data_IF_988034803519
#
_entry.id   IF_988034803519
#
_cell.length_a   1.000
_cell.length_b   1.000
_cell.length_c   1.000
_cell.angle_alpha   90.00
_cell.angle_beta   90.00
_cell.angle_gamma   90.00
#
_symmetry.space_group_name_H-M   'P 1'
#
loop_
_entity.id
_entity.type
_entity.pdbx_description
1 polymer ?
#
# COMPACT_ATOMS: atom_id res chain seq x y z
N UNK A 1 -3.51 10.66 -22.31
CA UNK A 1 -2.69 10.98 -22.65
C UNK A 1 -2.59 10.42 -24.67
N UNK A 2 -1.75 11.21 -24.97
CA UNK A 2 -1.34 11.15 -26.17
C UNK A 2 -0.48 10.54 -26.94
N UNK A 3 0.06 9.37 -27.45
CA UNK A 3 0.91 8.47 -27.66
C UNK A 3 1.06 8.85 -29.39
N UNK A 4 2.75 9.52 -29.42
CA UNK A 4 3.00 9.37 -30.71
C UNK A 4 3.97 8.64 -30.86
N UNK A 5 3.64 7.80 -32.63
CA UNK A 5 3.91 7.03 -33.67
C UNK A 5 5.81 7.36 -33.91
N UNK A 6 6.64 6.87 -33.30
CA UNK A 6 7.80 7.27 -33.84
C UNK A 6 7.90 6.53 -35.64
N UNK A 7 7.02 5.56 -35.93
CA UNK A 7 7.15 5.21 -37.05
C UNK A 7 5.57 4.85 -37.84
N UNK A 8 5.24 4.71 -38.72
CA UNK A 8 3.79 4.79 -39.23
C UNK A 8 3.51 3.24 -39.81
N UNK A 9 4.58 2.40 -38.74
CA UNK A 9 4.29 0.81 -38.39
C UNK A 9 3.79 0.45 -37.29
N UNK A 10 3.78 0.88 -36.41
CA UNK A 10 3.53 1.33 -34.69
C UNK A 10 1.67 1.53 -34.58
N UNK A 11 1.01 1.91 -36.04
CA UNK A 11 -0.51 2.37 -35.32
C UNK A 11 -0.81 1.97 -36.91
N UNK A 12 -2.16 1.28 -37.08
CA UNK A 12 -2.74 0.96 -37.95
C UNK A 12 -4.12 1.29 -37.73
N UNK A 13 -5.45 1.39 -38.55
CA UNK A 13 -6.34 1.36 -38.55
C UNK A 13 -7.24 -0.04 -37.98
N UNK A 14 -8.20 0.02 -37.40
CA UNK A 14 -9.09 -1.32 -37.77
C UNK A 14 -9.60 -1.24 -39.01
N UNK A 15 -9.34 -2.70 -39.43
CA UNK A 15 -10.18 -3.24 -40.10
C UNK A 15 -11.73 -3.10 -40.69
N UNK A 16 -12.37 -3.01 -39.20
CA UNK A 16 -13.67 -2.74 -38.99
C UNK A 16 -14.28 -2.64 -37.68
N UNK A 17 -15.46 -2.33 -37.25
CA UNK A 17 -16.25 -2.11 -35.99
C UNK A 17 -16.93 -3.40 -35.82
N UNK A 18 -16.96 -4.05 -34.68
CA UNK A 18 -18.32 -4.88 -34.17
C UNK A 18 -19.16 -4.25 -32.82
N UNK A 19 -19.94 -4.17 -33.26
CA UNK A 19 -21.42 -3.62 -31.70
C UNK A 19 -21.11 -4.61 -30.46
N UNK A 20 -20.40 -3.98 -29.75
CA UNK A 20 -20.69 -5.02 -28.07
C UNK A 20 -21.50 -4.81 -27.53
N UNK A 21 -22.40 -3.49 -27.29
CA UNK A 21 -23.21 -3.09 -26.56
C UNK A 21 -23.95 -1.83 -27.37
N UNK A 22 -25.31 -1.65 -26.74
CA UNK A 22 -25.90 -0.81 -27.12
C UNK A 22 -27.23 -0.39 -26.02
N UNK A 23 -27.77 0.82 -25.80
CA UNK A 23 -28.64 1.17 -24.91
C UNK A 23 -29.78 2.11 -25.89
N UNK A 24 -31.16 2.14 -26.70
CA UNK A 24 -31.67 2.81 -27.49
C UNK A 24 -32.20 4.10 -26.30
N UNK A 25 -32.75 3.26 -24.90
CA UNK A 25 -33.14 4.75 -24.26
C UNK A 25 -31.70 5.66 -23.65
N UNK A 26 -30.77 5.13 -23.92
CA UNK A 26 -29.75 6.33 -23.15
C UNK A 26 -28.93 6.77 -25.09
N UNK A 27 -29.00 6.33 -25.85
CA UNK A 27 -28.18 6.72 -26.86
C UNK A 27 -27.38 6.50 -27.25
N UNK A 28 -26.65 5.21 -26.67
CA UNK A 28 -25.69 4.90 -26.44
C UNK A 28 -25.01 3.49 -27.51
N UNK A 29 -24.10 3.57 -27.99
CA UNK A 29 -23.46 2.90 -28.81
C UNK A 29 -21.80 2.33 -28.12
N UNK A 30 -21.59 1.22 -27.89
CA UNK A 30 -19.75 0.77 -28.10
C UNK A 30 -19.09 0.07 -28.93
N UNK A 31 -18.76 0.49 -29.41
CA UNK A 31 -17.90 -0.57 -30.60
C UNK A 31 -16.53 -1.42 -30.28
N UNK A 32 -15.97 -2.13 -30.45
CA UNK A 32 -14.74 -2.94 -30.54
C UNK A 32 -14.18 -2.48 -31.79
N UNK A 33 -13.27 -2.13 -31.76
CA UNK A 33 -12.21 -1.92 -32.67
C UNK A 33 -11.88 -3.71 -33.47
N UNK A 34 -11.91 -4.20 -34.89
CA UNK A 34 -11.27 -5.45 -35.27
C UNK A 34 -9.84 -5.16 -36.17
N UNK A 35 -8.67 -5.94 -34.78
CA UNK A 35 -7.70 -5.55 -35.37
C UNK A 35 -7.21 -5.98 -36.17
N UNK A 36 -6.20 -5.89 -36.62
CA UNK A 36 -5.30 -5.95 -37.80
C UNK A 36 -4.34 -7.31 -37.41
N UNK A 37 -3.50 -8.06 -37.74
CA UNK A 37 -3.11 -9.34 -37.27
C UNK A 37 -1.56 -8.28 -37.11
N UNK A 38 -1.35 -8.86 -36.11
CA UNK A 38 -0.13 -8.42 -35.27
C UNK A 38 -0.42 -6.91 -34.66
N UNK A 39 -1.28 -6.63 -34.15
CA UNK A 39 -1.69 -5.11 -33.55
C UNK A 39 -3.28 -5.34 -32.57
N UNK A 40 -2.68 -4.49 -31.79
CA UNK A 40 -4.19 -4.96 -30.13
C UNK A 40 -4.68 -3.11 -30.52
N UNK A 41 -6.30 -3.53 -30.24
CA UNK A 41 -7.27 -2.60 -29.82
C UNK A 41 -6.67 -2.16 -28.03
N UNK A 42 -6.49 -1.06 -28.08
CA UNK A 42 -6.31 -0.25 -26.82
C UNK A 42 -7.88 0.70 -26.23
N UNK A 43 -8.94 0.18 -26.83
CA UNK A 43 -9.74 0.91 -26.27
C UNK A 43 -10.71 0.58 -26.67
N UNK A 44 -11.99 1.47 -26.75
CA UNK A 44 -13.00 1.28 -27.35
C UNK A 44 -13.73 2.76 -28.07
N UNK A 45 -14.53 2.44 -28.73
CA UNK A 45 -14.85 3.75 -29.39
C UNK A 45 -17.03 3.75 -28.80
N UNK A 46 -16.97 5.03 -28.35
CA UNK A 46 -18.35 5.04 -27.97
C UNK A 46 -18.85 6.18 -29.51
N UNK A 47 -20.10 6.24 -29.88
CA UNK A 47 -21.17 6.51 -30.44
C UNK A 47 -22.52 7.27 -30.14
N UNK A 48 -22.99 8.05 -30.10
CA UNK A 48 -25.02 8.24 -29.83
C UNK A 48 -25.33 7.85 -30.74
N UNK A 49 -25.46 7.15 -32.31
CA UNK A 49 -25.98 7.04 -32.99
C UNK A 49 -25.23 5.27 -33.13
N UNK A 50 -26.46 4.58 -33.95
CA UNK A 50 -26.18 3.27 -34.22
C UNK A 50 -25.32 2.97 -35.56
N UNK A 51 -24.81 3.74 -36.28
CA UNK A 51 -24.03 4.32 -37.81
C UNK A 51 -22.40 3.82 -36.88
N UNK A 52 -21.95 2.53 -37.97
CA UNK A 52 -20.91 1.79 -37.17
C UNK A 52 -19.61 3.71 -37.60
N UNK A 53 -18.75 3.35 -36.72
CA UNK A 53 -17.50 4.67 -36.48
C UNK A 53 -16.62 4.51 -38.06
N UNK A 54 -16.16 6.01 -37.89
CA UNK A 54 -15.61 6.17 -38.89
C UNK A 54 -13.88 5.54 -38.67
N UNK A 55 -12.97 4.56 -39.40
CA UNK A 55 -12.02 3.98 -39.19
C UNK A 55 -11.20 4.91 -39.05
N UNK A 56 -11.00 6.10 -38.53
CA UNK A 56 -10.15 7.19 -38.12
C UNK A 56 -10.50 7.49 -36.94
N UNK A 57 -11.55 7.03 -36.13
CA UNK A 57 -11.75 7.09 -35.01
C UNK A 57 -10.49 6.94 -33.74
N UNK A 58 -10.21 5.37 -34.18
CA UNK A 58 -8.76 4.89 -32.98
C UNK A 58 -7.73 4.62 -34.27
N UNK A 59 -7.06 3.73 -33.47
CA UNK A 59 -5.68 3.16 -33.72
C UNK A 59 -5.59 2.22 -33.08
N UNK A 60 -5.33 0.86 -33.99
CA UNK A 60 -4.40 0.17 -33.35
C UNK A 60 -3.64 0.18 -33.22
N UNK A 61 -2.70 -0.58 -31.67
CA UNK A 61 -1.01 -0.43 -31.79
C UNK A 61 -0.66 -1.56 -31.89
N UNK A 62 0.60 -2.08 -32.43
CA UNK A 62 1.36 -2.92 -32.59
C UNK A 62 1.92 -3.99 -31.31
N UNK A 63 1.21 -5.05 -31.32
CA UNK A 63 1.32 -5.92 -30.34
C UNK A 63 2.57 -5.94 -29.30
N UNK A 64 3.58 -5.71 -30.11
CA UNK A 64 5.18 -5.70 -29.70
C UNK A 64 4.93 -4.46 -28.92
N UNK A 65 4.69 -3.52 -28.69
CA UNK A 65 4.20 -2.20 -28.18
C UNK A 65 3.35 -2.07 -26.84
N UNK A 66 2.54 -3.27 -26.92
CA UNK A 66 1.31 -3.64 -26.09
C UNK A 66 1.71 -4.38 -24.62
N UNK A 67 0.72 -4.26 -23.89
CA UNK A 67 0.93 -5.09 -22.58
C UNK A 67 -0.81 -5.91 -21.99
N UNK A 68 -0.78 -6.91 -21.23
CA UNK A 68 -1.90 -7.58 -21.16
C UNK A 68 -2.44 -6.46 -19.75
N UNK A 69 -3.72 -6.21 -19.99
CA UNK A 69 -4.90 -5.07 -19.19
C UNK A 69 -5.78 -6.10 -18.17
N UNK A 70 -6.16 -5.89 -17.22
CA UNK A 70 -7.10 -6.08 -16.69
C UNK A 70 -8.05 -4.98 -16.19
N UNK A 71 -9.38 -4.99 -15.72
CA UNK A 71 -10.32 -3.90 -15.38
C UNK A 71 -9.27 -3.78 -13.51
N UNK A 72 -9.69 -2.03 -13.75
CA UNK A 72 -8.88 -1.54 -12.33
C UNK A 72 -10.53 -0.69 -11.55
N UNK A 73 -10.71 0.30 -11.60
CA UNK A 73 -11.62 0.85 -10.78
C UNK A 73 -13.24 0.64 -11.85
N UNK A 74 -14.10 0.78 -11.18
CA UNK A 74 -15.67 0.91 -11.33
C UNK A 74 -15.51 2.19 -12.18
N UNK A 75 -16.41 2.51 -13.15
CA UNK A 75 -17.10 3.99 -13.61
C UNK A 75 -17.57 3.85 -13.63
N UNK A 76 -18.88 2.59 -14.50
CA UNK A 76 -20.37 2.93 -14.48
C UNK A 76 -20.68 1.70 -15.04
N UNK A 77 -22.16 1.09 -14.38
CA UNK A 77 -23.38 0.22 -14.67
C UNK A 77 -24.05 -0.08 -13.74
N UNK A 78 -24.54 -0.71 -13.49
CA UNK A 78 -25.27 -1.33 -12.70
C UNK A 78 -24.56 -1.92 -11.12
N UNK A 79 -23.04 -2.00 -11.59
CA UNK A 79 -22.47 -2.49 -10.25
C UNK A 79 -22.94 -4.52 -10.11
N UNK A 80 -22.20 -5.20 -8.99
CA UNK A 80 -22.72 -6.15 -8.49
C UNK A 80 -23.63 -6.54 -8.30
N UNK A 81 -25.04 -5.79 -8.05
CA UNK A 81 -26.77 -5.75 -7.98
C UNK A 81 -27.40 -6.24 -8.59
N UNK A 82 -27.21 -6.64 -10.04
CA UNK A 82 -28.31 -6.31 -11.08
C UNK A 82 -27.77 -7.65 -11.74
N UNK A 83 -29.12 -7.62 -12.66
CA UNK A 83 -29.33 -9.42 -13.13
C UNK A 83 -28.58 -8.82 -14.72
N UNK A 84 -27.87 -9.50 -15.49
CA UNK A 84 -27.80 -10.28 -16.60
C UNK A 84 -27.63 -9.17 -17.88
N UNK A 85 -27.55 -8.42 -18.35
CA UNK A 85 -27.99 -7.44 -19.67
C UNK A 85 -27.82 -6.21 -19.27
N UNK A 86 -27.35 -5.68 -18.66
CA UNK A 86 -26.49 -4.50 -18.06
C UNK A 86 -24.56 -4.48 -18.40
N UNK A 87 -23.61 -3.88 -18.91
CA UNK A 87 -22.35 -4.04 -18.67
C UNK A 87 -21.69 -3.02 -17.62
N UNK A 88 -21.19 -4.03 -16.90
CA UNK A 88 -20.20 -2.34 -16.27
C UNK A 88 -18.81 -2.11 -16.69
N UNK A 89 -18.59 -0.78 -16.47
CA UNK A 89 -17.78 -0.15 -17.69
C UNK A 89 -16.20 -0.14 -16.34
N UNK A 90 -15.04 -0.42 -16.84
CA UNK A 90 -14.40 -0.47 -15.54
C UNK A 90 -13.11 0.67 -16.34
N UNK A 91 -11.92 1.29 -15.62
CA UNK A 91 -11.19 1.51 -15.65
C UNK A 91 -9.97 0.24 -16.17
N UNK A 92 -8.75 0.29 -17.42
CA UNK A 92 -8.10 -0.58 -17.32
C UNK A 92 -6.75 -0.18 -16.89
N UNK A 93 -5.83 -1.34 -16.40
CA UNK A 93 -5.00 -1.09 -16.16
C UNK A 93 -3.75 -2.57 -16.62
N UNK A 94 -2.57 -1.84 -16.17
CA UNK A 94 -1.54 -3.32 -16.56
C UNK A 94 -1.86 -4.52 -15.42
N UNK A 95 -2.03 -5.40 -16.09
CA UNK A 95 -2.06 -6.66 -15.64
C UNK A 95 -0.47 -6.99 -14.44
N UNK A 96 0.54 -6.77 -15.23
CA UNK A 96 1.58 -6.98 -14.39
C UNK A 96 2.20 -5.30 -14.04
N UNK A 97 2.20 -5.43 -12.46
CA UNK A 97 2.71 -4.19 -11.82
C UNK A 97 4.07 -4.61 -10.85
N UNK A 98 4.84 -3.65 -10.63
CA UNK A 98 6.06 -3.38 -9.90
C UNK A 98 7.21 -2.77 -10.58
N UNK A 99 8.49 -2.29 -9.82
CA UNK A 99 9.15 -1.97 -10.46
C UNK A 99 9.83 -2.02 -11.55
N UNK A 100 9.68 -3.25 -12.43
CA UNK A 100 10.23 -4.16 -13.25
C UNK A 100 9.38 -4.36 -14.08
N UNK A 101 7.82 -3.63 -14.27
CA UNK A 101 6.70 -3.70 -14.61
C UNK A 101 6.86 -2.80 -15.99
N UNK A 102 6.56 -2.90 -17.46
CA UNK A 102 6.84 -2.10 -18.52
C UNK A 102 5.36 -1.55 -18.62
N UNK A 103 4.02 -1.95 -18.28
CA UNK A 103 2.57 -1.45 -18.61
C UNK A 103 2.49 -0.56 -18.34
N UNK A 104 1.85 0.60 -19.32
CA UNK A 104 1.29 1.49 -19.16
C UNK A 104 -0.24 2.41 -19.20
N UNK A 105 -0.66 2.50 -18.46
CA UNK A 105 -2.15 2.65 -18.44
C UNK A 105 -2.67 3.84 -19.52
N UNK A 106 -3.27 3.76 -20.47
CA UNK A 106 -3.81 4.56 -21.53
C UNK A 106 -4.96 4.93 -21.22
N UNK A 107 -5.49 5.17 -20.10
CA UNK A 107 -7.02 6.18 -20.27
C UNK A 107 -8.11 5.51 -20.57
N UNK A 108 -8.04 4.72 -20.77
CA UNK A 108 -9.34 3.98 -21.61
C UNK A 108 -10.15 3.29 -20.99
N UNK A 109 -11.21 2.57 -21.33
CA UNK A 109 -11.90 1.64 -20.40
C UNK A 109 -11.99 0.60 -21.02
N UNK A 110 -12.50 -0.54 -19.90
CA UNK A 110 -12.59 -2.17 -20.52
C UNK A 110 -14.26 -2.46 -19.96
N UNK A 111 -14.78 -3.43 -20.76
CA UNK A 111 -16.19 -4.24 -20.10
C UNK A 111 -15.95 -4.85 -19.76
N UNK A 112 -16.75 -5.15 -18.76
CA UNK A 112 -16.76 -6.31 -17.65
C UNK A 112 -15.64 -6.96 -17.20
N UNK A 113 -15.99 -7.79 -16.11
CA UNK A 113 -14.48 -8.10 -15.44
C UNK A 113 -13.64 -9.10 -15.82
N UNK A 114 -14.33 -9.78 -16.28
CA UNK A 114 -13.25 -11.20 -17.02
C UNK A 114 -12.95 -11.24 -18.43
N UNK A 115 -13.16 -10.46 -19.19
CA UNK A 115 -12.01 -10.20 -20.28
C UNK A 115 -12.15 -8.94 -20.85
N UNK A 116 -10.89 -8.54 -21.23
CA UNK A 116 -10.61 -7.56 -21.14
C UNK A 116 -9.82 -7.47 -22.90
N UNK A 117 -10.39 -7.00 -23.84
CA UNK A 117 -10.02 -7.23 -25.15
C UNK A 117 -8.79 -5.85 -25.51
N UNK A 118 -9.00 -5.34 -24.28
CA UNK A 118 -8.06 -4.06 -24.59
C UNK A 118 -6.90 -4.46 -24.39
N UNK A 119 -6.08 -3.79 -24.34
CA UNK A 119 -4.80 -3.71 -24.00
C UNK A 119 -3.97 -2.73 -23.56
N UNK A 120 -2.83 -2.28 -22.32
CA UNK A 120 -2.27 -1.53 -22.41
C UNK A 120 -1.24 -0.98 -23.08
N UNK A 121 -0.36 0.09 -23.26
CA UNK A 121 0.63 0.30 -24.03
C UNK A 121 1.94 0.17 -22.88
N UNK A 122 3.02 -0.47 -23.73
CA UNK A 122 3.94 -0.84 -23.10
C UNK A 122 5.49 0.15 -23.37
N UNK A 123 5.71 0.73 -22.30
CA UNK A 123 7.30 1.41 -22.57
C UNK A 123 8.41 0.35 -22.78
N UNK A 124 8.77 0.35 -24.01
CA UNK A 124 9.72 -0.04 -24.42
C UNK A 124 11.34 -0.01 -24.06
N UNK A 125 11.24 1.48 -23.62
CA UNK A 125 12.77 2.09 -23.56
C UNK A 125 13.87 1.29 -22.56
N UNK A 126 14.71 1.25 -23.06
CA UNK A 126 15.28 0.14 -21.64
C UNK A 126 15.80 0.88 -20.68
N UNK A 127 15.94 2.74 -20.93
CA UNK A 127 16.40 3.29 -20.23
C UNK A 127 15.17 3.84 -19.73
N UNK A 128 14.40 4.13 -19.79
CA UNK A 128 13.07 4.22 -18.78
C UNK A 128 13.37 4.88 -17.67
N UNK A 129 13.56 3.85 -16.70
CA UNK A 129 13.77 4.60 -15.47
C UNK A 129 14.59 5.37 -15.23
N UNK A 130 15.48 5.72 -15.89
CA UNK A 130 16.97 6.44 -15.65
C UNK A 130 16.50 7.81 -16.44
N UNK A 131 15.67 8.05 -17.16
CA UNK A 131 14.82 9.42 -18.13
C UNK A 131 13.71 9.72 -17.71
N UNK A 132 12.70 9.14 -17.17
CA UNK A 132 11.72 9.91 -16.55
C UNK A 132 11.31 9.81 -15.20
N UNK A 133 12.28 8.91 -14.16
CA UNK A 133 12.24 9.06 -13.23
C UNK A 133 12.70 10.44 -12.67
N UNK A 134 12.16 10.79 -11.26
CA UNK A 134 12.68 11.93 -10.40
C UNK A 134 14.04 11.76 -9.69
N UNK A 135 15.27 12.39 -9.95
CA UNK A 135 16.31 12.31 -9.55
C UNK A 135 15.97 12.47 -7.85
N UNK A 136 17.33 12.82 -6.71
CA UNK A 136 17.14 12.92 -5.72
C UNK A 136 16.72 14.46 -5.07
N UNK A 137 17.35 15.71 -6.04
CA UNK A 137 16.72 16.42 -5.31
C UNK A 137 15.34 16.80 -5.73
N UNK A 138 14.56 15.96 -7.04
CA UNK A 138 13.22 15.86 -7.31
C UNK A 138 12.94 15.48 -6.61
N UNK A 139 13.13 14.04 -5.86
CA UNK A 139 12.10 13.45 -4.69
C UNK A 139 11.68 14.25 -3.80
N UNK A 140 13.27 14.95 -3.26
CA UNK A 140 12.88 15.87 -2.32
C UNK A 140 11.55 16.83 -2.46
N UNK A 141 11.78 17.55 -3.48
CA UNK A 141 10.76 18.98 -4.03
C UNK A 141 9.56 18.11 -4.15
N UNK A 142 9.27 17.03 -4.89
CA UNK A 142 7.88 16.75 -4.61
C UNK A 142 7.55 16.14 -3.11
N UNK A 143 8.18 15.47 -2.50
CA UNK A 143 7.78 15.11 -1.37
C UNK A 143 7.70 16.61 -0.16
N UNK A 144 8.39 17.34 -0.09
CA UNK A 144 7.85 18.55 0.30
C UNK A 144 6.50 18.98 0.11
N UNK A 145 6.26 19.12 -1.33
CA UNK A 145 4.89 19.22 -1.80
C UNK A 145 3.53 18.51 -1.43
N UNK A 146 4.25 17.17 -1.05
CA UNK A 146 3.15 16.20 -1.06
C UNK A 146 2.85 15.48 0.36
N UNK A 147 4.16 16.05 1.25
CA UNK A 147 4.32 15.14 2.66
C UNK A 147 3.06 15.16 3.07
N UNK A 148 2.64 14.30 3.44
CA UNK A 148 1.67 13.83 4.06
C UNK A 148 1.62 14.26 6.11
N UNK A 149 0.64 14.70 6.45
CA UNK A 149 0.30 15.04 8.13
C UNK A 149 -0.07 13.67 8.71
N UNK A 150 0.22 13.04 9.21
CA UNK A 150 -0.66 11.93 10.27
C UNK A 150 -0.35 12.91 11.70
N UNK A 151 -1.86 12.57 11.45
CA UNK A 151 -2.64 12.16 13.45
C UNK A 151 -2.94 10.90 14.32
N UNK A 152 -2.22 11.21 15.32
CA UNK A 152 -2.43 10.07 16.09
C UNK A 152 -3.42 9.97 17.05
N UNK A 153 -4.22 8.80 17.72
CA UNK A 153 -5.22 8.98 17.98
C UNK A 153 -5.15 9.70 19.75
N UNK A 154 -6.14 10.67 20.02
CA UNK A 154 -5.64 11.34 21.41
C UNK A 154 -5.41 9.82 22.73
N UNK A 155 -6.08 9.24 22.68
CA UNK A 155 -5.23 8.34 23.65
C UNK A 155 -4.34 7.11 22.83
N UNK A 156 -3.54 7.36 21.76
CA UNK A 156 -2.45 6.53 21.73
C UNK A 156 -1.10 6.94 22.46
N UNK A 157 -0.28 6.04 22.59
CA UNK A 157 0.81 5.63 23.89
C UNK A 157 2.19 5.40 23.16
N UNK A 158 1.87 5.11 22.26
CA UNK A 158 2.83 3.84 21.36
C UNK A 158 3.60 4.74 20.31
N UNK A 159 4.18 6.08 20.47
CA UNK A 159 4.11 6.74 18.82
C UNK A 159 5.66 6.43 18.21
N UNK A 160 5.78 6.79 17.40
CA UNK A 160 7.05 6.69 16.19
C UNK A 160 7.68 7.25 16.81
N UNK A 161 8.87 6.70 16.44
CA UNK A 161 10.35 7.13 16.52
C UNK A 161 11.65 7.29 15.09
N UNK A 162 13.13 7.52 15.01
CA UNK A 162 13.42 7.04 14.43
C UNK A 162 14.49 5.22 14.89
N UNK A 163 14.70 4.86 13.62
CA UNK A 163 15.39 4.07 13.97
C UNK A 163 16.75 3.76 14.57
N UNK A 164 17.48 5.03 14.25
CA UNK A 164 18.86 5.39 15.16
C UNK A 164 18.34 5.63 17.00
N UNK A 165 17.21 6.33 16.92
CA UNK A 165 16.76 6.26 18.64
C UNK A 165 16.15 5.20 19.31
N UNK A 166 15.89 4.35 18.14
CA UNK A 166 15.41 2.77 19.17
C UNK A 166 16.29 2.28 19.57
N UNK A 167 17.36 1.80 18.52
CA UNK A 167 18.72 0.96 18.97
C UNK A 167 19.64 2.04 19.73
N UNK A 168 19.76 2.84 19.87
CA UNK A 168 20.38 4.03 21.01
C UNK A 168 19.64 4.03 22.42
N UNK A 169 17.99 3.62 22.56
CA UNK A 169 17.33 3.74 23.41
C UNK A 169 17.66 2.47 24.06
N UNK A 170 18.06 1.64 23.85
CA UNK A 170 18.02 0.14 24.57
C UNK A 170 17.09 -1.26 23.72
N UNK A 171 17.03 -0.89 22.36
CA UNK A 171 17.13 -2.12 21.52
C UNK A 171 18.74 -3.00 21.19
N UNK A 172 17.97 -4.32 21.53
CA UNK A 172 19.38 -5.56 20.98
C UNK A 172 19.31 -6.27 20.13
N UNK A 173 19.94 -6.98 19.54
CA UNK A 173 19.80 -7.90 18.40
C UNK A 173 19.96 -9.23 20.09
N UNK A 174 18.94 -10.06 19.23
CA UNK A 174 19.15 -11.38 20.30
C UNK A 174 19.38 -12.51 19.41
N UNK A 175 19.77 -13.33 19.47
CA UNK A 175 19.90 -14.73 19.27
C UNK A 175 19.99 -16.01 19.25
N UNK A 176 19.25 -16.64 18.94
CA UNK A 176 18.26 -18.30 19.35
C UNK A 176 19.44 -19.02 20.14
N UNK A 177 19.49 -19.27 21.04
CA UNK A 177 20.53 -20.19 21.92
C UNK A 177 21.37 -19.86 22.77
N UNK A 178 21.62 -18.24 22.71
CA UNK A 178 22.47 -17.20 23.39
C UNK A 178 21.17 -15.92 23.69
N UNK A 179 20.01 -15.99 24.00
CA UNK A 179 19.34 -15.28 24.51
C UNK A 179 19.45 -14.41 25.91
N UNK A 180 20.36 -15.06 26.50
CA UNK A 180 20.96 -14.36 28.21
C UNK A 180 22.27 -12.82 27.48
N UNK A 181 22.70 -13.25 26.49
CA UNK A 181 23.83 -12.41 26.04
C UNK A 181 23.30 -11.55 24.72
N UNK A 182 22.57 -10.58 24.64
CA UNK A 182 21.60 -9.81 24.03
C UNK A 182 22.94 -8.64 23.39
N UNK A 183 23.15 -8.62 21.60
CA UNK A 183 24.50 -7.50 21.24
C UNK A 183 23.41 -6.24 20.90
N UNK A 184 24.20 -4.96 21.54
CA UNK A 184 23.51 -3.68 21.36
C UNK A 184 23.84 -3.81 19.79
N UNK A 185 22.72 -2.76 19.43
CA UNK A 185 22.94 -2.25 18.32
C UNK A 185 23.22 -0.95 17.79
N UNK A 186 24.26 -0.70 16.66
CA UNK A 186 25.07 0.46 16.18
C UNK A 186 23.44 1.14 15.92
N UNK A 187 23.63 2.35 15.73
CA UNK A 187 22.37 3.56 15.44
C UNK A 187 22.26 3.32 13.87
N UNK A 188 23.50 3.07 13.41
CA UNK A 188 23.00 2.89 11.67
C UNK A 188 22.60 1.47 11.41
N UNK A 189 22.20 0.35 12.71
CA UNK A 189 22.24 -0.85 12.18
C UNK A 189 23.49 -1.53 11.89
N UNK A 190 24.42 -1.01 11.67
CA UNK A 190 25.88 -1.78 10.75
C UNK A 190 25.99 -3.12 11.35
N UNK A 191 26.15 -3.57 12.32
CA UNK A 191 26.15 -4.47 12.99
C UNK A 191 25.33 -5.20 12.90
N UNK A 192 24.17 -5.62 12.38
CA UNK A 192 22.72 -6.53 12.12
C UNK A 192 23.03 -7.26 10.93
N UNK A 193 23.19 -8.45 11.25
CA UNK A 193 23.50 -9.83 10.25
C UNK A 193 22.39 -9.40 8.84
N UNK A 194 23.38 -8.98 8.47
CA UNK A 194 22.73 -8.75 6.39
C UNK A 194 21.74 -9.56 6.09
N UNK A 195 20.80 -9.62 5.20
CA UNK A 195 20.06 -10.73 4.81
C UNK A 195 19.42 -11.65 6.22
N UNK A 196 19.46 -12.75 5.70
CA UNK A 196 18.45 -14.23 5.94
C UNK A 196 17.21 -14.05 6.33
N UNK A 197 15.83 -14.71 6.39
CA UNK A 197 14.69 -15.03 6.36
C UNK A 197 14.13 -14.65 8.26
N UNK A 198 12.89 -14.62 8.13
CA UNK A 198 11.92 -14.32 9.55
C UNK A 198 11.50 -16.13 9.73
N UNK A 199 13.02 -16.60 10.51
CA UNK A 199 13.42 -18.04 10.62
C UNK A 199 13.61 -18.25 12.11
N UNK A 200 13.18 -17.37 13.05
CA UNK A 200 13.71 -16.75 14.11
C UNK A 200 15.27 -17.43 14.88
N UNK A 201 16.21 -17.25 14.30
CA UNK A 201 17.90 -17.04 14.24
C UNK A 201 18.27 -15.98 15.28
N UNK A 202 17.92 -15.19 14.64
CA UNK A 202 17.91 -13.59 15.50
C UNK A 202 16.49 -12.96 15.35
N UNK A 203 16.80 -11.80 16.45
CA UNK A 203 15.31 -10.84 16.74
C UNK A 203 16.00 -9.77 17.48
N UNK A 204 15.28 -8.48 16.95
CA UNK A 204 15.42 -7.31 17.60
C UNK A 204 13.90 -7.67 18.68
N UNK A 205 14.79 -7.14 20.36
CA UNK A 205 14.16 -7.40 21.39
C UNK A 205 14.80 -6.07 22.09
N UNK A 206 13.40 -5.55 22.96
CA UNK A 206 13.65 -4.54 24.21
C UNK A 206 14.88 -4.68 25.41
N UNK A 207 15.58 -4.36 25.80
CA UNK A 207 16.96 -4.61 27.20
C UNK A 207 16.72 -3.62 28.06
N UNK A 208 17.13 -3.64 29.31
CA UNK A 208 16.94 -3.14 30.13
C UNK A 208 15.49 -3.71 31.65
N UNK A 209 15.36 -2.67 32.31
CA UNK A 209 14.52 -2.70 33.56
C UNK A 209 12.75 -2.56 32.61
N UNK A 210 11.64 -3.14 33.65
CA UNK A 210 10.67 -2.62 33.23
C UNK A 210 10.01 -0.93 32.71
N UNK A 211 10.71 -0.35 33.51
CA UNK A 211 10.78 1.45 33.13
C UNK A 211 11.47 1.81 31.75
N UNK A 212 12.58 0.95 31.71
CA UNK A 212 13.67 1.40 30.26
C UNK A 212 12.71 0.30 29.12
N UNK A 213 11.96 -0.29 29.36
CA UNK A 213 11.01 -1.32 28.10
C UNK A 213 10.31 -0.23 27.92
N UNK A 214 9.09 0.23 28.82
CA UNK A 214 8.01 1.07 29.16
C UNK A 214 8.59 2.16 28.24
N UNK A 215 9.72 3.15 28.38
CA UNK A 215 10.26 4.70 27.71
C UNK A 215 10.29 3.86 26.25
N UNK A 216 10.83 2.61 25.82
CA UNK A 216 10.96 2.54 24.91
C UNK A 216 9.75 2.26 24.12
N UNK A 217 8.40 1.57 24.25
CA UNK A 217 7.58 1.24 23.72
C UNK A 217 6.67 2.33 23.15
N UNK A 218 6.75 3.42 24.41
CA UNK A 218 6.16 4.42 23.96
C UNK A 218 6.78 5.40 22.66
N UNK A 219 8.35 4.86 22.47
CA UNK A 219 8.37 5.89 21.39
C UNK A 219 8.48 7.45 21.52
N UNK A 220 8.95 7.98 20.46
CA UNK A 220 9.16 9.23 20.58
C UNK A 220 8.78 10.38 19.30
N UNK A 221 7.98 10.75 19.10
CA UNK A 221 7.49 11.69 17.72
C UNK A 221 8.65 12.96 17.59
N UNK A 222 8.79 13.31 18.72
CA UNK A 222 9.93 14.30 18.79
C UNK A 222 11.36 13.60 17.76
N UNK A 223 11.43 12.57 18.26
CA UNK A 223 12.90 11.94 17.49
C UNK A 223 12.77 11.13 16.27
N UNK A 224 11.04 11.07 15.75
CA UNK A 224 10.59 10.69 14.78
C UNK A 224 11.08 10.34 13.56
N UNK A 225 11.52 9.92 12.60
CA UNK A 225 12.22 10.43 10.84
C UNK A 225 11.16 9.39 10.49
N UNK A 226 11.00 9.69 9.12
CA UNK A 226 10.14 9.14 8.02
C UNK A 226 10.98 8.94 7.05
N UNK A 227 10.82 7.39 6.72
CA UNK A 227 11.58 6.64 5.57
C UNK A 227 10.91 6.67 4.01
N UNK A 228 11.79 7.27 3.14
CA UNK A 228 11.21 7.00 1.76
C UNK A 228 11.88 6.17 1.00
N UNK A 229 10.85 5.47 0.47
CA UNK A 229 11.57 4.44 -0.78
C UNK A 229 10.63 5.18 -2.26
N UNK A 230 11.43 5.44 -3.18
CA UNK A 230 10.96 6.03 -3.99
C UNK A 230 10.91 4.54 -5.60
N UNK A 231 10.12 4.54 -5.88
CA UNK A 231 9.77 3.28 -7.01
C UNK A 231 9.13 3.68 -8.38
N UNK A 232 9.65 3.09 -9.22
CA UNK A 232 8.70 3.35 -10.66
C UNK A 232 7.71 2.50 -10.46
N UNK A 233 6.70 2.74 -11.40
CA UNK A 233 5.39 2.43 -11.45
C UNK A 233 4.99 2.94 -12.95
N UNK A 234 4.21 1.91 -13.25
CA UNK A 234 3.39 1.83 -14.61
C UNK A 234 4.06 2.20 -15.92
N UNK A 235 5.58 1.51 -15.61
CA UNK A 235 6.37 1.74 -17.28
C UNK A 235 7.09 2.98 -17.00
N UNK A 236 7.28 3.75 -15.36
CA UNK A 236 7.78 4.93 -15.12
C UNK A 236 7.49 5.81 -15.23
N UNK A 237 5.85 5.81 -16.11
CA UNK A 237 5.04 6.96 -16.41
C UNK A 237 4.06 7.35 -14.92
N UNK A 238 4.80 6.63 -13.34
CA UNK A 238 4.90 6.85 -12.24
C UNK A 238 5.48 6.67 -11.41
N UNK A 239 5.50 7.92 -10.20
CA UNK A 239 6.70 7.65 -9.22
C UNK A 239 5.68 7.48 -7.82
N UNK A 240 6.28 6.45 -7.51
CA UNK A 240 5.75 5.79 -6.23
C UNK A 240 6.86 6.31 -4.88
N UNK A 241 6.41 6.92 -3.99
CA UNK A 241 6.93 7.42 -2.53
C UNK A 241 6.48 6.53 -1.80
N UNK A 242 6.98 5.79 -1.44
CA UNK A 242 6.52 4.94 -0.10
C UNK A 242 7.24 5.38 1.06
N UNK A 243 6.62 6.08 1.82
CA UNK A 243 6.62 7.12 3.08
C UNK A 243 6.54 5.72 4.27
N UNK A 244 7.36 5.45 4.59
CA UNK A 244 7.74 4.26 5.93
C UNK A 244 7.87 5.57 7.03
N UNK A 245 7.05 4.51 8.20
CA UNK A 245 6.96 5.09 9.82
C UNK A 245 7.16 4.23 10.75
N UNK A 246 8.40 3.90 11.39
CA UNK A 246 8.57 2.68 12.26
C UNK A 246 8.14 3.38 14.05
N UNK A 247 7.55 2.46 14.36
CA UNK A 247 6.67 2.39 16.14
C UNK A 247 7.95 1.35 16.16
N UNK A 248 8.09 1.77 17.69
CA UNK A 248 9.51 0.54 18.96
C UNK A 248 8.35 -0.50 19.17
N UNK A 249 7.04 -0.17 19.28
CA UNK A 249 6.01 -1.22 19.62
C UNK A 249 4.45 -1.19 19.27
N UNK A 250 3.71 -2.19 19.02
CA UNK A 250 2.53 -2.12 18.58
C UNK A 250 1.86 -2.56 19.45
N UNK A 251 0.46 -1.69 20.08
CA UNK A 251 -0.18 -2.38 21.49
C UNK A 251 -0.90 -3.12 20.71
N UNK A 252 -1.94 -3.72 22.13
CA UNK A 252 -3.20 -4.58 22.16
C UNK A 252 -4.15 -4.11 21.75
N UNK A 253 -4.58 -5.31 20.72
CA UNK A 253 -5.95 -5.11 19.78
C UNK A 253 -6.80 -4.86 20.44
N UNK A 254 -7.91 -4.10 19.91
CA UNK A 254 -9.56 -4.01 20.20
C UNK A 254 -10.43 -4.67 19.30
N UNK A 255 -11.40 -5.51 20.12
CA UNK A 255 -12.89 -6.06 19.51
C UNK A 255 -13.61 -5.37 19.18
N UNK A 256 -14.58 -5.09 18.25
CA UNK A 256 -16.13 -5.14 18.53
C UNK A 256 -16.54 -6.34 18.21
N UNK A 257 -17.17 -6.71 18.86
CA UNK A 257 -18.68 -7.71 19.10
C UNK A 257 -19.88 -7.71 19.56
N UNK A 258 -20.75 -7.23 18.45
CA UNK A 258 -22.20 -6.44 18.66
C UNK A 258 -22.14 -5.62 19.10
N UNK A 259 -22.63 -4.71 20.40
CA UNK A 259 -22.23 -3.82 20.97
C UNK A 259 -21.74 -3.72 22.02
N UNK A 260 -20.75 -4.82 21.72
CA UNK A 260 -19.60 -4.46 22.79
C UNK A 260 -18.01 -4.13 22.07
N UNK A 261 -17.30 -3.84 22.99
CA UNK A 261 -15.77 -3.57 22.52
C UNK A 261 -15.10 -4.63 23.91
N UNK A 262 -14.43 -4.61 23.20
CA UNK A 262 -13.35 -5.86 24.39
C UNK A 262 -11.99 -5.85 24.38
N UNK A 263 -11.11 -5.51 25.09
CA UNK A 263 -10.04 -5.51 24.86
C UNK A 263 -9.69 -6.83 24.73
N UNK A 264 -8.47 -7.37 23.93
CA UNK A 264 -8.18 -8.45 23.29
C UNK A 264 -6.57 -8.69 24.45
N UNK A 265 -6.59 -8.38 25.35
CA UNK A 265 -5.82 -8.66 26.13
C UNK A 265 -4.05 -8.53 25.39
N UNK A 266 -3.23 -9.27 25.51
CA UNK A 266 -2.01 -9.27 24.73
C UNK A 266 -1.96 -9.45 23.11
N UNK A 267 -3.15 -10.22 22.93
CA UNK A 267 -3.27 -10.30 21.04
C UNK A 267 -2.72 -9.07 20.43
N UNK A 268 -2.05 -9.11 19.07
CA UNK A 268 -1.78 -8.09 18.37
C UNK A 268 -0.74 -7.04 19.08
N UNK A 269 -0.17 -7.01 20.37
CA UNK A 269 1.14 -6.85 20.86
C UNK A 269 2.10 -7.68 20.17
N UNK A 270 3.48 -6.61 19.56
CA UNK A 270 4.61 -7.16 19.02
C UNK A 270 5.61 -5.54 19.36
N UNK A 271 6.83 -6.16 19.33
CA UNK A 271 8.02 -5.11 19.65
C UNK A 271 8.73 -4.78 17.87
N UNK A 272 8.18 -3.70 17.50
CA UNK A 272 8.86 -3.06 16.21
C UNK A 272 7.56 -3.93 15.39
N UNK A 273 7.49 -2.11 14.88
CA UNK A 273 6.24 -1.92 13.84
C UNK A 273 6.32 -1.49 12.44
N UNK A 274 5.89 -1.80 11.07
CA UNK A 274 6.67 -0.61 10.23
C UNK A 274 5.02 -0.66 9.38
N UNK A 275 4.71 0.56 9.56
CA UNK A 275 3.59 1.35 8.46
C UNK A 275 3.86 2.15 7.49
N UNK A 276 3.15 2.53 6.31
CA UNK A 276 3.35 3.27 5.25
C UNK A 276 1.75 4.20 4.81
N UNK A 277 2.52 5.14 4.08
CA UNK A 277 1.31 5.91 3.16
C UNK A 277 2.34 5.44 2.04
N UNK A 278 1.65 5.24 0.38
CA UNK A 278 2.33 5.53 -0.38
C UNK A 278 1.65 7.06 -1.33
N UNK A 279 2.55 7.62 -1.68
CA UNK A 279 2.02 8.92 -2.76
C UNK A 279 2.62 8.46 -4.29
N UNK A 280 1.19 8.14 -5.04
CA UNK A 280 1.44 7.99 -6.41
C UNK A 280 1.53 9.49 -7.20
N UNK A 281 3.05 9.84 -8.13
CA UNK A 281 2.77 10.90 -8.37
C UNK A 281 2.86 10.52 -9.78
N UNK A 282 2.34 11.50 -10.74
CA UNK A 282 2.58 11.04 -12.17
C UNK A 282 4.31 12.10 -12.39
N UNK A 283 4.94 11.49 -13.47
CA UNK A 283 5.77 12.17 -14.04
C UNK A 283 5.83 12.55 -14.93
N UNK A 284 4.53 12.95 -15.63
CA UNK A 284 4.26 13.94 -16.51
C UNK A 284 3.82 15.27 -16.04
N UNK A 285 2.82 15.26 -15.14
CA UNK A 285 2.51 16.63 -14.30
C UNK A 285 2.86 16.62 -13.17
N UNK A 286 3.34 15.98 -12.58
CA UNK A 286 4.55 16.45 -11.15
C UNK A 286 3.03 16.19 -10.26
N UNK A 287 1.72 16.00 -10.50
CA UNK A 287 0.61 15.82 -9.43
C UNK A 287 0.77 14.30 -8.57
N UNK A 288 0.32 14.72 -7.40
CA UNK A 288 -0.59 13.45 -6.81
C UNK A 288 -1.70 13.65 -7.03
N UNK A 289 -1.71 12.05 -7.72
CA UNK A 289 -2.68 11.05 -8.70
C UNK A 289 -3.39 10.54 -7.08
N UNK A 290 -2.68 9.35 -6.25
CA UNK A 290 -3.54 8.42 -5.52
C UNK A 290 -2.34 8.58 -4.02
N UNK A 291 -3.20 8.23 -3.35
CA UNK A 291 -2.11 7.48 -1.48
C UNK A 291 -2.59 6.13 -1.44
N UNK A 292 -1.75 5.43 -0.92
CA UNK A 292 -2.11 4.24 -0.43
C UNK A 292 -2.19 4.34 1.22
N UNK A 293 -3.15 3.91 1.75
CA UNK A 293 -3.05 3.29 3.37
C UNK A 293 -3.06 2.36 3.56
N UNK A 294 -1.66 1.84 4.41
CA UNK A 294 -1.73 0.22 4.86
C UNK A 294 -2.13 0.37 5.65
N UNK A 295 -3.05 -0.95 5.54
CA UNK A 295 -4.11 -1.18 7.21
C UNK A 295 -3.05 -2.87 6.87
N UNK A 296 -2.85 -3.14 7.99
CA UNK A 296 -2.29 -4.32 8.19
C UNK A 296 -1.38 -5.33 7.15
N UNK A 297 -2.45 -6.47 6.99
CA UNK A 297 -1.50 -7.32 5.91
C UNK A 297 -2.13 -6.60 4.19
N UNK A 298 -2.58 -5.49 3.82
CA UNK A 298 -3.22 -4.81 2.78
C UNK A 298 -3.25 -3.85 2.80
N UNK A 299 -4.15 -3.24 2.57
CA UNK A 299 -4.19 -1.68 2.67
C UNK A 299 -5.51 -0.82 1.27
N UNK A 300 -5.56 0.33 0.89
CA UNK A 300 -6.31 0.99 -0.14
C UNK A 300 -6.01 1.94 -0.51
N UNK A 301 -6.23 2.06 -1.93
CA UNK A 301 -6.03 3.06 -2.71
C UNK A 301 -6.60 4.74 -2.33
N UNK A 302 -6.52 5.71 -2.25
CA UNK A 302 -7.54 6.45 -2.72
C UNK A 302 -7.25 7.62 -3.57
N UNK A 303 -8.06 8.26 -3.95
CA UNK A 303 -7.82 9.23 -5.22
C UNK A 303 -7.53 10.87 -4.05
N UNK A 304 -6.78 11.56 -4.79
CA UNK A 304 -6.36 12.69 -4.40
C UNK A 304 -7.63 13.59 -3.92
N UNK A 305 -9.02 13.58 -4.88
CA UNK A 305 -9.74 14.08 -4.71
C UNK A 305 -10.81 13.80 -3.63
N UNK A 306 -10.46 12.47 -3.11
CA UNK A 306 -11.26 11.63 -1.74
C UNK A 306 -10.23 11.94 -0.32
N UNK A 307 -9.25 12.15 -0.70
CA UNK A 307 -8.45 12.31 0.48
C UNK A 307 -8.23 13.85 1.57
N UNK A 308 -8.66 14.43 2.37
CA UNK A 308 -8.16 15.02 3.20
C UNK A 308 -6.72 16.26 2.97
N UNK A 309 -6.72 17.54 2.77
CA UNK A 309 -5.62 17.93 2.92
C UNK A 309 -5.62 18.76 4.23
N UNK A 310 -4.05 19.47 4.59
CA UNK A 310 -3.68 19.60 5.72
C UNK A 310 -3.85 21.54 5.42
N UNK A 311 -4.69 22.45 6.29
CA UNK A 311 -4.47 24.11 6.02
C UNK A 311 -5.00 24.40 4.30
N UNK A 312 -5.29 23.69 4.00
CA UNK A 312 -5.70 24.12 2.54
C UNK A 312 -4.11 24.22 1.46
N UNK A 313 -3.26 23.32 2.03
CA UNK A 313 -2.12 22.73 1.43
C UNK A 313 -2.25 21.56 0.53
N UNK A 314 -1.65 21.60 -0.26
CA UNK A 314 -1.27 20.04 -0.92
C UNK A 314 -1.09 18.80 -0.35
N UNK A 315 -0.48 19.24 0.88
CA UNK A 315 -0.04 17.79 1.76
C UNK A 315 -1.37 17.02 2.19
N UNK A 316 -1.46 15.74 1.94
CA UNK A 316 -2.71 14.73 2.42
C UNK A 316 -2.34 14.67 4.02
N UNK A 317 -3.56 14.28 4.69
CA UNK A 317 -4.00 13.89 5.76
C UNK A 317 -3.88 12.43 6.13
N UNK A 318 -3.32 11.72 6.73
CA UNK A 318 -2.97 10.34 6.94
C UNK A 318 -3.71 10.10 8.70
N UNK A 319 -4.61 8.98 8.95
CA UNK A 319 -4.92 8.75 10.45
C UNK A 319 -4.21 7.79 10.88
N UNK A 320 -3.28 7.50 11.62
CA UNK A 320 -2.63 6.11 12.63
C UNK A 320 -4.13 5.57 13.25
N UNK A 321 -4.25 4.48 13.34
CA UNK A 321 -5.06 4.06 13.82
C UNK A 321 -4.43 3.65 15.71
N UNK A 322 -5.62 3.46 16.99
CA UNK A 322 -5.02 3.52 17.80
C UNK A 322 -4.18 2.02 18.47
N UNK A 323 -3.35 1.83 18.60
CA UNK A 323 -2.50 0.72 19.31
C UNK A 323 -1.70 -0.04 17.79
N UNK A 324 -2.48 -0.14 16.79
CA UNK A 324 -2.45 -1.12 15.69
C UNK A 324 -1.91 -0.21 14.46
N UNK A 325 -1.76 0.87 14.31
CA UNK A 325 -1.14 1.70 13.66
C UNK A 325 -1.78 2.04 12.25
N UNK A 326 -2.39 1.10 11.53
CA UNK A 326 -3.15 1.17 10.32
C UNK A 326 -3.43 2.01 10.25
N UNK A 327 -3.18 3.00 8.85
CA UNK A 327 -3.50 4.52 8.24
C UNK A 327 -4.65 4.57 7.22
N UNK A 328 -5.04 5.86 7.60
CA UNK A 328 -6.33 5.71 7.13
C UNK A 328 -6.74 7.45 6.71
N UNK A 329 -7.13 7.73 5.66
CA UNK A 329 -7.56 8.84 5.06
C UNK A 329 -8.57 9.27 6.24
N UNK A 330 -8.92 9.24 6.60
CA UNK A 330 -10.36 10.15 7.67
C UNK A 330 -10.43 9.54 9.00
N UNK A 331 -10.87 10.37 9.82
CA UNK A 331 -11.10 10.08 10.88
C UNK A 331 -12.07 9.04 11.38
N UNK A 332 -12.34 8.20 12.16
CA UNK A 332 -13.78 7.25 12.71
C UNK A 332 -13.15 6.00 12.88
N UNK A 333 -14.04 4.97 12.80
CA UNK A 333 -13.76 3.84 13.15
C UNK A 333 -14.19 3.09 12.18
N UNK A 334 -12.97 2.41 11.58
CA UNK A 334 -12.85 1.57 10.72
C UNK A 334 -13.15 -0.44 10.98
N UNK A 335 -14.24 -1.18 10.78
CA UNK A 335 -13.56 -2.42 11.45
C UNK A 335 -13.20 -3.35 10.37
N UNK A 336 -12.19 -4.07 10.88
CA UNK A 336 -11.72 -5.16 9.86
C UNK A 336 -12.68 -6.25 10.48
N UNK A 337 -13.13 -7.35 9.78
CA UNK A 337 -13.74 -8.02 10.10
C UNK A 337 -15.21 -8.52 9.32
N UNK A 338 -16.23 -9.27 9.31
CA UNK A 338 -17.70 -9.38 9.06
C UNK A 338 -18.62 -8.95 10.16
N UNK A 339 -19.38 -8.14 9.58
CA UNK A 339 -20.60 -7.71 9.42
C UNK A 339 -20.83 -7.37 11.20
N UNK A 340 -20.81 -7.72 12.55
CA UNK A 340 -20.79 -7.14 13.82
C UNK A 340 -19.84 -7.66 14.74
N UNK A 341 -18.48 -8.31 13.77
CA UNK A 341 -17.38 -8.43 14.89
C UNK A 341 -16.50 -8.23 13.96
N UNK A 342 -15.28 -7.57 14.28
CA UNK A 342 -14.01 -7.43 13.81
C UNK A 342 -12.91 -6.39 14.76
N UNK A 343 -11.90 -6.44 14.31
CA UNK A 343 -11.07 -5.35 15.19
C UNK A 343 -11.17 -4.15 14.51
N UNK A 344 -11.17 -3.60 16.05
CA UNK A 344 -11.28 -1.85 15.54
C UNK A 344 -10.04 -1.42 15.31
N UNK A 345 -10.43 -0.28 14.67
CA UNK A 345 -9.37 0.76 13.78
C UNK A 345 -9.71 1.96 14.20
N UNK A 346 -9.90 2.50 14.89
CA UNK A 346 -10.24 4.02 15.81
C UNK A 346 -8.95 4.94 15.73
N UNK A 347 -9.40 5.92 15.00
CA UNK A 347 -8.73 6.87 13.84
C UNK A 347 -9.26 8.75 15.13
N UNK A 348 -8.38 9.48 14.92
CA UNK A 348 -9.28 10.74 15.52
C UNK A 348 -8.27 11.70 14.97
N UNK A 349 -8.50 13.08 14.92
CA UNK A 349 -7.50 14.15 15.10
C UNK A 349 -7.28 14.19 16.40
N UNK A 350 -6.18 14.98 16.63
CA UNK A 350 -5.72 15.11 17.90
C UNK A 350 -4.26 16.11 18.11
N UNK A 351 -3.83 16.69 18.84
CA UNK A 351 -2.49 18.00 19.12
C UNK A 351 -1.12 16.76 18.83
N UNK A 352 -1.68 15.41 19.11
CA UNK A 352 -0.21 14.17 18.40
C UNK A 352 -0.18 14.36 16.80
N UNK A 353 0.61 15.32 16.37
CA UNK A 353 0.70 15.09 14.60
C UNK A 353 2.10 15.06 14.72
N UNK A 354 2.08 14.24 13.31
CA UNK A 354 3.89 14.34 12.50
C UNK A 354 3.74 14.98 11.31
N UNK A 355 4.75 16.09 10.99
CA UNK A 355 4.58 16.49 9.70
C UNK A 355 5.70 16.02 9.16
N UNK A 356 5.78 14.68 8.09
CA UNK A 356 6.37 13.68 7.66
C UNK A 356 7.40 14.85 6.95
N UNK A 357 7.04 16.29 6.60
CA UNK A 357 7.78 16.72 5.40
C UNK A 357 9.53 17.25 6.58
N UNK A 358 9.40 17.37 8.07
CA UNK A 358 9.89 18.12 8.50
C UNK A 358 11.42 17.18 8.72
N UNK A 359 11.23 15.73 9.14
CA UNK A 359 12.19 14.76 9.62
C UNK A 359 11.87 13.56 8.19
N UNK A 360 12.78 13.57 7.48
CA UNK A 360 12.77 12.31 6.60
C UNK A 360 14.35 12.43 5.56
N UNK A 361 14.19 11.11 5.87
CA UNK A 361 15.44 10.26 4.75
C UNK A 361 15.24 9.53 3.78
N UNK A 362 15.83 10.08 2.25
CA UNK A 362 15.76 9.13 1.55
C UNK A 362 16.43 7.65 1.51
N UNK A 363 15.72 6.99 1.81
CA UNK A 363 16.75 5.35 1.90
C UNK A 363 17.05 4.55 0.74
N UNK A 364 16.33 4.67 -0.26
CA UNK A 364 15.83 3.74 -1.55
C UNK A 364 15.29 4.66 -2.78
N UNK A 365 15.88 4.38 -3.65
CA UNK A 365 15.66 4.58 -5.36
C UNK A 365 16.64 3.85 -6.08
N UNK A 366 16.28 2.31 -6.39
CA UNK A 366 17.08 1.72 -6.84
C UNK A 366 17.47 2.07 -8.14
N UNK A 367 16.82 2.33 -8.94
CA UNK A 367 16.75 2.97 -10.41
C UNK A 367 18.13 4.72 -10.60
N UNK A 368 18.12 4.87 -8.96
CA UNK A 368 19.36 6.46 -9.00
C UNK A 368 20.74 5.35 -8.48
N UNK A 369 21.01 3.70 -8.64
CA UNK A 369 22.12 3.11 -8.01
C UNK A 369 22.82 3.69 -6.96
N UNK A 370 23.72 4.09 -7.01
CA UNK A 370 24.69 4.42 -5.60
C UNK A 370 24.42 5.85 -5.13
N UNK A 371 23.61 6.77 -6.60
CA UNK A 371 22.91 8.10 -5.43
C UNK A 371 22.25 8.03 -4.03
N UNK A 372 21.70 6.73 -3.85
CA UNK A 372 21.29 6.82 -2.44
C UNK A 372 21.62 5.31 -2.24
N UNK A 373 22.23 6.19 -0.45
CA UNK A 373 22.68 4.90 -0.26
C UNK A 373 21.68 3.94 0.68
N UNK A 374 21.73 2.92 0.70
CA UNK A 374 20.96 2.27 2.06
C UNK A 374 21.27 2.10 3.04
N UNK A 375 20.50 2.70 4.29
CA UNK A 375 21.08 2.02 5.70
C UNK A 375 21.29 0.63 6.12
N UNK A 376 22.38 0.31 7.18
CA UNK A 376 22.62 -1.11 6.73
C UNK A 376 21.15 -1.93 7.28
N UNK A 377 20.54 -1.05 8.49
CA UNK A 377 19.38 -1.71 8.75
C UNK A 377 18.36 -2.33 7.76
N UNK A 378 17.96 -1.75 6.45
CA UNK A 378 17.63 -1.68 5.53
C UNK A 378 17.37 -3.17 4.84
N UNK A 379 18.31 -3.90 4.98
CA UNK A 379 18.71 -5.41 4.55
C UNK A 379 19.16 -5.88 5.90
N UNK A 380 18.24 -5.81 6.33
CA UNK A 380 18.29 -6.85 7.93
C UNK A 380 17.13 -7.21 7.31
N UNK A 381 16.63 -8.66 6.98
CA UNK A 381 16.03 -9.69 6.51
C UNK A 381 14.65 -10.57 7.71
N UNK A 382 15.15 -9.87 8.87
CA UNK A 382 14.92 -11.03 10.21
C UNK A 382 13.69 -10.05 10.60
N UNK A 383 13.67 -10.78 12.00
CA UNK A 383 12.49 -10.15 13.25
C UNK A 383 12.73 -9.02 13.37
N UNK A 384 11.39 -7.88 13.70
CA UNK A 384 12.69 -6.52 14.21
C UNK A 384 11.45 -6.71 15.61
N UNK A 385 10.85 -7.62 15.74
CA UNK A 385 10.52 -8.47 17.09
C UNK A 385 10.36 -9.53 17.46
N UNK A 386 10.28 -10.15 18.53
CA UNK A 386 10.08 -11.92 19.02
C UNK A 386 8.93 -12.25 18.17
N UNK A 387 9.27 -13.29 18.49
CA UNK A 387 7.87 -14.34 17.65
C UNK A 387 7.31 -14.54 19.25
N UNK A 388 5.89 -13.73 19.30
CA UNK A 388 5.32 -13.62 20.81
C UNK A 388 4.46 -15.32 20.40
N UNK A 389 5.02 -16.22 21.69
CA UNK A 389 4.22 -17.36 21.78
C UNK A 389 3.14 -16.73 22.78
N UNK A 390 2.33 -16.13 22.49
CA UNK A 390 1.15 -16.31 23.23
C UNK A 390 0.97 -17.49 24.02
N UNK A 391 0.80 -17.82 24.84
CA UNK A 391 -0.39 -19.00 25.38
C UNK A 391 -1.94 -18.52 24.94
N UNK A 392 -1.87 -18.69 23.67
CA UNK A 392 -3.07 -18.41 22.53
C UNK A 392 -4.35 -18.86 23.47
N UNK A 393 -4.22 -19.91 23.84
CA UNK A 393 -5.41 -20.35 24.41
C UNK A 393 -5.62 -20.04 25.59
N UNK A 394 -4.66 -19.07 26.75
CA UNK A 394 -4.98 -18.80 27.84
C UNK A 394 -5.72 -17.06 27.53
N UNK A 395 -5.19 -16.65 26.83
CA UNK A 395 -5.50 -15.05 26.35
C UNK A 395 -6.62 -14.83 25.35
N UNK A 396 -6.75 -15.98 24.75
CA UNK A 396 -8.53 -15.73 24.07
C UNK A 396 -9.46 -16.37 25.29
N UNK A 397 -8.84 -17.47 26.02
CA UNK A 397 -10.06 -18.02 27.16
C UNK A 397 -10.35 -16.46 28.03
N UNK A 398 -9.04 -15.91 28.51
CA UNK A 398 -9.38 -14.70 28.86
C UNK A 398 -10.85 -13.59 28.40
N UNK A 399 -10.15 -13.08 27.38
CA UNK A 399 -11.32 -12.27 26.47
C UNK A 399 -12.77 -13.25 26.48
N UNK A 400 -12.62 -14.79 26.12
CA UNK A 400 -13.74 -15.53 26.24
C UNK A 400 -15.05 -15.13 27.55
N UNK A 401 -14.34 -15.21 28.48
CA UNK A 401 -14.58 -15.16 30.08
C UNK A 401 -15.44 -13.41 29.91
N UNK A 402 -15.18 -12.78 29.18
CA UNK A 402 -15.66 -11.29 29.48
C UNK A 402 -17.07 -11.41 28.26
N UNK A 403 -17.00 -12.54 27.80
CA UNK A 403 -18.15 -12.36 26.58
C UNK A 403 -19.75 -13.19 27.13
N UNK A 404 -20.64 -12.91 26.98
CA UNK A 404 -21.60 -13.36 27.24
C UNK A 404 -21.88 -14.85 26.35
N UNK A 405 -22.60 -15.74 26.80
CA UNK A 405 -22.32 -16.78 26.27
C UNK A 405 -22.78 -16.87 25.17
N UNK A 406 -23.52 -15.85 24.61
CA UNK A 406 -24.55 -15.60 23.28
C UNK A 406 -23.35 -15.70 22.21
N UNK A 407 -22.55 -14.81 22.76
CA UNK A 407 -21.39 -14.32 21.58
C UNK A 407 -20.13 -15.18 21.63
N UNK A 408 -19.87 -15.76 22.58
CA UNK A 408 -18.99 -17.09 22.59
C UNK A 408 -18.47 -17.78 21.44
N UNK A 409 -19.46 -18.34 20.80
CA UNK A 409 -19.26 -19.05 19.30
C UNK A 409 -18.57 -18.11 18.56
N UNK A 410 -19.64 -16.98 18.25
CA UNK A 410 -19.08 -16.08 17.20
C UNK A 410 -17.82 -15.60 17.36
N UNK A 411 -17.76 -15.41 18.58
CA UNK A 411 -16.20 -15.13 18.76
C UNK A 411 -14.71 -16.08 18.24
N UNK A 412 -15.04 -17.62 19.07
CA UNK A 412 -14.06 -18.49 18.39
C UNK A 412 -14.07 -18.78 17.01
N UNK A 413 -15.40 -18.49 16.55
CA UNK A 413 -15.02 -18.61 14.59
C UNK A 413 -14.36 -17.44 13.75
N UNK A 414 -14.30 -16.23 14.73
CA UNK A 414 -13.66 -15.05 14.32
C UNK A 414 -12.00 -15.02 14.56
N UNK A 415 -11.48 -15.41 15.56
CA UNK A 415 -10.38 -15.84 15.98
C UNK A 415 -9.71 -16.87 15.25
N UNK A 416 -10.30 -17.56 14.74
CA UNK A 416 -9.88 -19.14 14.09
C UNK A 416 -9.29 -18.25 12.39
N UNK A 417 -10.08 -16.99 12.07
CA UNK A 417 -9.93 -16.28 11.12
C UNK A 417 -9.19 -15.28 10.94
N UNK A 418 -8.44 -15.27 11.86
CA UNK A 418 -7.41 -13.69 12.07
C UNK A 418 -5.88 -14.39 11.55
N UNK A 419 -5.30 -13.39 10.77
CA UNK A 419 -4.17 -14.26 10.20
C UNK A 419 -2.82 -13.94 11.08
N UNK A 420 -1.79 -14.99 11.19
CA UNK A 420 -0.82 -15.38 12.24
C UNK A 420 0.19 -14.46 12.86
N UNK A 421 -0.43 -12.91 11.77
CA UNK A 421 0.46 -11.89 12.42
C UNK A 421 -0.27 -11.25 13.61
N UNK A 422 -1.38 -11.44 12.93
CA UNK A 422 -2.12 -11.22 14.53
C UNK A 422 -2.27 -12.15 15.64
N UNK A 423 -1.53 -13.07 15.61
CA UNK A 423 -1.89 -14.31 16.91
C UNK A 423 0.00 -14.18 17.21
N UNK A 424 0.72 -13.60 17.16
CA UNK A 424 2.17 -13.56 17.19
C UNK A 424 3.34 -14.58 16.68
N UNK A 425 2.43 -15.77 16.09
CA UNK A 425 3.07 -16.78 15.24
C UNK A 425 4.37 -16.29 14.54
N UNK A 426 4.17 -14.82 13.93
CA UNK A 426 5.34 -14.70 13.08
C UNK A 426 5.73 -13.25 13.57
N UNK A 427 6.81 -13.04 13.75
CA UNK A 427 7.94 -11.80 14.43
C UNK A 427 7.82 -10.91 13.12
N UNK A 428 7.37 -9.63 13.43
CA UNK A 428 7.48 -8.46 12.97
C UNK A 428 9.11 -8.26 11.43
N UNK A 429 8.34 -7.87 10.48
CA UNK A 429 9.93 -7.91 9.40
C UNK A 429 9.61 -6.30 8.96
N UNK A 430 11.47 -6.06 8.43
CA UNK A 430 11.29 -4.81 7.96
C UNK A 430 10.75 -4.62 6.43
N UNK A 431 10.83 -3.24 6.48
CA UNK A 431 9.87 -3.03 4.74
C UNK A 431 10.50 -3.78 3.51
N UNK A 432 11.18 -3.86 3.91
CA UNK A 432 12.25 -4.41 2.29
C UNK A 432 11.56 -5.53 2.23
N UNK A 433 11.42 -7.01 3.39
CA UNK A 433 10.73 -7.83 2.82
C UNK A 433 9.57 -7.80 2.58
N UNK A 434 9.11 -7.09 2.72
CA UNK A 434 7.52 -6.35 2.50
C UNK A 434 7.23 -6.78 0.85
N UNK A 435 6.67 -7.27 0.37
CA UNK A 435 6.25 -8.01 -0.76
C UNK A 435 5.99 -6.42 -1.87
N UNK A 436 5.44 -5.69 -1.45
CA UNK A 436 5.39 -3.93 -1.90
C UNK A 436 6.73 -3.32 -1.87
N UNK A 437 7.83 -3.79 -1.58
CA UNK A 437 8.84 -3.29 -1.58
C UNK A 437 9.45 -3.24 -3.27
N UNK A 438 9.01 -3.82 -3.97
CA UNK A 438 9.25 -4.57 -5.24
C UNK A 438 8.25 -4.53 -6.30
N UNK A 439 6.70 -4.56 -5.34
CA UNK A 439 5.71 -5.14 -6.41
C UNK A 439 4.67 -3.70 -6.05
N UNK A 440 3.72 -3.42 -6.72
CA UNK A 440 2.70 -2.58 -6.28
C UNK A 440 1.62 -2.67 -5.00
N UNK A 441 1.24 -1.67 -4.29
CA UNK A 441 0.39 -1.92 -2.70
C UNK A 441 -0.91 -2.29 -3.25
N UNK A 442 -1.20 -3.13 -2.19
CA UNK A 442 -2.64 -3.98 -2.85
C UNK A 442 -3.53 -4.06 -1.36
#
# INVERSE_FOLDING_TARGET
MVAKADSDSCLRRPLDFMLVWSSAPLGVYIWYPDTPDGYSAVGFVVSSTGIKPSLDAIRCVRSDLTDQSQADEWIWGPGKASNATMIDVYSMRPTSRGVDAMGVPVGTFGLNSSNSQVACLKNTNPNSSSTYMPNVPQIRAVFQEYSPFIYFHPDEKYLPSSVPWYFTNGASLFKKGDESNPVKIDPSGSNLPQGGSNDGAFWIDLTGDDAAKEKLRRGSLRDAVVYLHAKPMFGGTFTDLAVWVFYPYNGPGRLKIGPLTVPLGKIGEHVGDWEHVTLRVSNFAGELWQMFCSQHSGGTWYHASELEFFNESNKPVGYSSLNGHAMYPKAGLVLQGTGDIGIRNDTAKSNEILDTGTTYAVIAAEYLGEEVVEPPWVNYYREWGPKVTYSDENEIKNVEKLLPASLKTKFEKFVKSLPKELLGEEGPTGPKVKANWTTDDT
#
